data_IF_893018643726
#
_entry.id   IF_893018643726
#
_cell.length_a   1.000
_cell.length_b   1.000
_cell.length_c   1.000
_cell.angle_alpha   90.00
_cell.angle_beta   90.00
_cell.angle_gamma   90.00
#
_symmetry.space_group_name_H-M   'P 1'
#
loop_
_entity.id
_entity.type
_entity.pdbx_description
1 polymer ?
#
# COMPACT_ATOMS: atom_id res chain seq x y z
N UNK A 1 23.34 -0.48 9.10
CA UNK A 1 22.93 1.51 8.77
C UNK A 1 23.03 0.99 7.28
N UNK A 2 23.39 0.61 6.09
CA UNK A 2 22.57 1.00 4.91
C UNK A 2 21.64 -0.23 4.84
N UNK A 3 21.01 -1.22 5.38
CA UNK A 3 19.59 -1.32 5.32
C UNK A 3 18.95 -0.99 5.91
N UNK A 4 18.75 0.01 7.57
CA UNK A 4 18.16 0.90 7.85
C UNK A 4 17.90 1.69 6.92
N UNK A 5 18.41 2.72 6.13
CA UNK A 5 18.43 3.49 4.68
C UNK A 5 17.98 2.91 3.89
N UNK A 6 17.88 1.71 3.48
CA UNK A 6 17.45 1.46 2.32
C UNK A 6 15.81 0.88 2.36
N UNK A 7 15.83 0.55 3.76
CA UNK A 7 14.06 0.79 4.37
C UNK A 7 13.03 1.84 4.02
N UNK A 8 14.38 2.79 5.17
CA UNK A 8 13.76 3.87 4.66
C UNK A 8 13.47 5.01 3.58
N UNK A 9 14.34 4.88 2.37
CA UNK A 9 14.00 5.24 0.96
C UNK A 9 13.50 4.25 0.17
N UNK A 10 13.36 3.03 0.40
CA UNK A 10 12.34 2.48 -0.18
C UNK A 10 10.79 2.38 -0.48
N UNK A 11 10.13 3.07 -0.10
CA UNK A 11 8.67 3.64 -0.52
C UNK A 11 9.14 5.00 -1.51
N UNK A 12 10.09 6.23 -1.28
CA UNK A 12 9.97 6.34 -2.15
C UNK A 12 10.63 6.89 -3.23
N UNK A 13 11.74 5.69 -3.36
CA UNK A 13 12.61 5.17 -4.73
C UNK A 13 11.14 4.28 -5.76
N UNK A 14 10.26 3.40 -4.67
CA UNK A 14 9.23 2.75 -5.55
C UNK A 14 8.16 3.83 -6.38
N UNK A 15 7.92 4.33 -5.03
CA UNK A 15 7.28 5.75 -5.89
C UNK A 15 7.71 6.84 -7.35
N UNK A 16 8.86 7.00 -6.99
CA UNK A 16 10.14 7.60 -8.05
C UNK A 16 9.77 6.56 -9.67
N UNK A 17 10.12 5.62 -9.22
CA UNK A 17 10.56 4.43 -10.56
C UNK A 17 9.23 4.06 -11.13
N UNK A 18 8.36 3.94 -10.56
CA UNK A 18 6.83 3.59 -11.12
C UNK A 18 6.19 4.70 -11.86
N UNK A 19 6.81 6.08 -11.27
CA UNK A 19 5.99 7.38 -11.96
C UNK A 19 6.94 7.43 -12.79
N UNK A 20 8.27 7.27 -13.43
CA UNK A 20 9.09 7.35 -14.22
C UNK A 20 8.28 6.68 -15.08
N UNK A 21 8.65 5.02 -15.20
CA UNK A 21 8.07 3.88 -16.09
C UNK A 21 6.77 4.00 -16.32
N UNK A 22 6.01 5.10 -15.68
CA UNK A 22 4.13 5.37 -16.36
C UNK A 22 4.60 6.43 -16.81
N UNK A 23 5.33 7.38 -16.94
CA UNK A 23 5.67 8.85 -17.86
C UNK A 23 7.04 8.00 -19.36
N UNK A 24 7.64 7.51 -19.08
CA UNK A 24 7.80 6.53 -20.36
C UNK A 24 7.54 5.67 -21.46
N UNK A 25 6.39 4.89 -20.61
CA UNK A 25 5.83 3.77 -21.67
C UNK A 25 4.03 4.46 -21.78
N UNK A 26 4.18 5.73 -21.15
CA UNK A 26 3.07 6.24 -22.06
C UNK A 26 1.11 5.93 -20.73
N UNK A 27 1.76 4.59 -19.68
CA UNK A 27 0.74 3.66 -19.46
C UNK A 27 -0.77 4.23 -19.21
N UNK A 28 -1.03 5.65 -19.04
CA UNK A 28 -2.43 5.81 -18.74
C UNK A 28 -2.72 6.06 -20.11
N UNK A 29 -2.47 6.03 -20.79
CA UNK A 29 -3.01 6.71 -22.38
C UNK A 29 -3.50 4.78 -22.69
N UNK A 30 -3.10 3.96 -21.94
CA UNK A 30 -3.31 2.35 -22.39
C UNK A 30 -4.43 1.71 -21.22
N UNK A 31 -4.15 2.17 -20.19
CA UNK A 31 -4.73 1.12 -18.87
C UNK A 31 -5.26 2.24 -18.10
N UNK A 32 -6.51 2.79 -17.56
CA UNK A 32 -7.13 2.48 -16.52
C UNK A 32 -6.13 3.08 -15.06
N UNK A 33 -5.27 2.43 -15.19
CA UNK A 33 -4.39 1.93 -13.59
C UNK A 33 -3.76 3.29 -13.20
N UNK A 34 -3.68 3.76 -12.22
CA UNK A 34 -2.23 4.73 -11.44
C UNK A 34 -1.31 4.26 -10.84
N UNK A 35 -0.41 5.38 -10.89
CA UNK A 35 0.79 4.94 -10.14
C UNK A 35 1.01 4.45 -8.71
N UNK A 36 0.14 5.38 -8.02
CA UNK A 36 -0.41 4.63 -6.53
C UNK A 36 -0.96 3.31 -6.62
N UNK A 37 -1.75 2.56 -7.52
CA UNK A 37 -2.35 0.83 -7.50
C UNK A 37 -1.29 0.44 -7.70
N UNK A 38 -0.20 0.60 -8.69
CA UNK A 38 1.05 -0.43 -8.82
C UNK A 38 2.04 0.17 -7.87
N UNK A 39 2.26 1.37 -6.95
CA UNK A 39 3.20 1.38 -6.20
C UNK A 39 2.46 0.31 -4.91
N UNK A 40 1.38 0.23 -4.72
CA UNK A 40 0.78 -0.54 -3.26
C UNK A 40 1.01 -1.86 -3.42
N UNK A 41 1.31 -2.51 -4.73
CA UNK A 41 1.83 -3.74 -4.71
C UNK A 41 3.08 -3.76 -4.16
N UNK A 42 4.03 -2.99 -4.76
CA UNK A 42 5.18 -3.11 -4.75
C UNK A 42 5.78 -2.72 -2.88
N UNK A 43 5.06 -2.07 -2.14
CA UNK A 43 5.17 -2.24 -1.13
C UNK A 43 4.85 -2.69 -0.28
N UNK A 44 3.42 -3.58 -0.86
CA UNK A 44 2.93 -4.80 0.55
C UNK A 44 4.03 -5.69 -0.04
N UNK A 45 4.50 -6.03 -1.31
CA UNK A 45 6.09 -7.38 -1.35
C UNK A 45 7.21 -6.24 -0.03
N UNK A 46 7.25 -5.51 0.07
CA UNK A 46 8.23 -4.93 0.72
C UNK A 46 8.10 -4.84 2.03
N UNK A 47 6.59 -4.96 2.32
CA UNK A 47 6.08 -5.14 3.57
C UNK A 47 6.51 -6.06 4.10
N UNK A 48 6.10 -7.05 3.37
CA UNK A 48 6.62 -8.90 3.94
C UNK A 48 8.26 -8.82 4.07
N UNK A 49 8.83 -8.34 3.31
CA UNK A 49 10.08 -8.58 3.03
C UNK A 49 11.21 -8.01 4.50
N UNK A 50 10.60 -6.26 4.59
CA UNK A 50 11.86 -6.06 5.32
C UNK A 50 10.93 -6.40 7.08
N UNK A 51 9.71 -7.05 7.25
CA UNK A 51 9.25 -7.14 8.18
C UNK A 51 9.50 -8.37 9.09
N UNK A 52 10.28 -9.50 8.23
CA UNK A 52 11.06 -10.47 8.43
C UNK A 52 12.13 -9.83 9.30
N UNK A 53 13.07 -9.26 8.55
CA UNK A 53 14.20 -8.65 9.09
C UNK A 53 14.53 -8.02 9.78
N UNK A 54 13.87 -7.22 10.30
CA UNK A 54 13.32 -6.28 11.46
C UNK A 54 12.65 -6.86 12.76
N UNK A 55 11.35 -7.74 12.23
CA UNK A 55 11.00 -8.15 13.82
C UNK A 55 10.99 -9.48 14.00
N UNK A 56 11.55 -10.30 13.05
CA UNK A 56 11.96 -12.03 12.81
C UNK A 56 10.28 -12.40 12.67
N UNK A 57 8.90 -11.60 12.70
CA UNK A 57 7.86 -11.59 12.51
C UNK A 57 7.30 -11.59 11.07
N UNK A 58 6.73 -12.25 10.18
CA UNK A 58 5.96 -11.64 9.06
C UNK A 58 4.54 -10.55 9.48
N UNK A 59 4.92 -9.65 8.92
CA UNK A 59 3.80 -8.60 9.49
C UNK A 59 2.29 -8.96 8.32
N UNK A 60 2.48 -9.73 7.48
CA UNK A 60 1.43 -9.68 6.31
C UNK A 60 0.27 -10.45 6.77
N UNK A 61 0.27 -11.31 7.65
CA UNK A 61 -1.20 -11.99 8.19
C UNK A 61 -2.16 -10.68 9.60
N UNK A 62 -1.32 -9.89 9.33
CA UNK A 62 -1.93 -8.77 10.22
C UNK A 62 -2.29 -7.53 9.44
N UNK A 63 -1.11 -7.31 8.30
CA UNK A 63 -1.97 -6.43 7.31
C UNK A 63 -2.79 -6.48 6.30
N UNK A 64 -3.30 -8.51 6.23
CA UNK A 64 -4.39 -8.75 5.31
C UNK A 64 -5.58 -8.38 6.11
N UNK A 65 -5.29 -8.92 7.84
CA UNK A 65 -6.59 -8.69 8.54
C UNK A 65 -6.65 -7.60 8.40
N UNK A 66 -6.19 -6.20 8.63
CA UNK A 66 -6.65 -5.21 8.60
C UNK A 66 -7.25 -3.93 7.93
N UNK A 67 -6.77 -4.59 5.99
CA UNK A 67 -6.99 -4.26 5.07
C UNK A 67 -8.84 -5.23 5.06
N UNK A 68 -8.97 -6.16 5.39
CA UNK A 68 -10.23 -6.98 5.37
C UNK A 68 -11.16 -6.37 6.13
N UNK A 69 -10.60 -6.07 7.79
CA UNK A 69 -11.81 -5.22 8.00
C UNK A 69 -12.00 -4.10 7.52
N UNK A 70 -11.23 -3.09 7.09
CA UNK A 70 -11.21 -2.20 6.41
C UNK A 70 -12.44 -2.30 5.15
N UNK A 71 -12.18 -3.31 4.53
CA UNK A 71 -12.84 -3.83 3.07
C UNK A 71 -14.34 -3.86 3.91
N UNK A 72 -14.64 -4.39 4.90
CA UNK A 72 -15.88 -4.64 5.66
C UNK A 72 -16.42 -3.46 5.96
N UNK A 73 -15.52 -2.55 6.42
CA UNK A 73 -15.94 -1.19 7.11
C UNK A 73 -16.78 -0.35 6.08
N UNK A 74 -15.96 -0.03 4.43
CA UNK A 74 -16.34 0.36 3.52
C UNK A 74 -17.82 -0.40 2.74
N UNK A 75 -17.53 -1.25 3.09
CA UNK A 75 -18.98 -2.34 2.62
C UNK A 75 -20.28 -2.13 3.07
N UNK A 76 -19.94 -2.25 4.46
CA UNK A 76 -21.48 -1.42 5.68
C UNK A 76 -21.63 -0.30 4.96
N UNK A 77 -20.64 0.53 4.81
CA UNK A 77 -20.85 2.01 4.43
C UNK A 77 -21.52 2.60 3.47
N UNK A 78 -20.94 1.93 2.63
CA UNK A 78 -21.88 1.63 0.97
C UNK A 78 -23.16 1.25 0.75
N UNK A 79 -23.56 0.11 1.97
CA UNK A 79 -24.77 -0.43 1.71
C UNK A 79 -25.74 -0.09 2.72
N UNK A 80 -25.67 0.93 3.63
CA UNK A 80 -26.48 1.60 4.39
C UNK A 80 -26.72 2.80 4.80
N UNK A 81 -24.98 3.60 4.28
CA UNK A 81 -25.24 5.54 4.13
C UNK A 81 -25.57 5.13 2.68
N UNK A 82 -25.28 4.58 1.47
CA UNK A 82 -25.21 5.07 0.28
C UNK A 82 -26.39 4.48 0.02
N UNK A 83 -26.77 2.97 0.36
CA UNK A 83 -27.66 2.39 0.03
C UNK A 83 -27.67 2.10 -1.66
N UNK A 84 -26.51 2.51 -2.17
CA UNK A 84 -26.12 1.79 -3.58
C UNK A 84 -24.56 1.00 -3.53
N UNK A 85 -24.34 -0.07 -3.87
CA UNK A 85 -22.97 -0.72 -4.18
C UNK A 85 -23.06 -0.47 -5.57
N UNK A 86 -21.60 0.18 -5.43
CA UNK A 86 -21.20 -0.03 -7.14
C UNK A 86 -19.73 -0.52 -7.13
N UNK A 87 -19.58 -1.87 -7.31
CA UNK A 87 -18.43 -2.42 -7.04
C UNK A 87 -16.81 -1.48 -8.03
N UNK A 88 -16.84 -1.25 -8.75
CA UNK A 88 -16.09 -0.82 -9.54
C UNK A 88 -15.51 1.10 -8.62
N UNK A 89 -16.57 1.58 -8.15
CA UNK A 89 -16.43 2.41 -7.18
C UNK A 89 -15.55 2.31 -5.74
N UNK A 90 -16.10 0.96 -5.51
CA UNK A 90 -16.09 0.22 -3.95
C UNK A 90 -14.15 -0.11 -4.63
N UNK A 91 -14.27 -0.74 -5.59
CA UNK A 91 -12.45 -1.22 -5.69
C UNK A 91 -11.84 -0.02 -5.91
N UNK A 92 -11.81 0.83 -6.20
CA UNK A 92 -11.36 2.02 -6.50
C UNK A 92 -10.90 2.89 -5.29
N UNK A 93 -11.63 2.72 -4.22
CA UNK A 93 -11.75 3.56 -3.02
C UNK A 93 -10.77 2.46 -2.32
N UNK A 94 -11.49 1.16 -2.11
CA UNK A 94 -10.13 0.24 -1.63
C UNK A 94 -8.97 0.59 -1.31
N UNK A 95 -8.67 0.48 -2.92
CA UNK A 95 -7.24 0.29 -2.94
C UNK A 95 -6.55 1.32 -2.83
N UNK A 96 -7.01 2.27 -3.08
CA UNK A 96 -6.63 3.75 -2.50
C UNK A 96 -6.57 3.83 -1.35
N UNK A 97 -7.48 3.84 -0.11
CA UNK A 97 -7.67 3.29 1.15
C UNK A 97 -6.24 2.65 1.47
N UNK A 98 -6.39 1.65 0.85
CA UNK A 98 -4.68 0.66 1.17
C UNK A 98 -3.41 0.85 0.67
N UNK A 99 -3.64 2.10 -0.15
CA UNK A 99 -2.18 2.71 -0.27
C UNK A 99 -1.55 3.20 0.93
N UNK A 100 -2.67 4.33 1.19
CA UNK A 100 -2.87 5.37 2.55
C UNK A 100 -2.28 4.48 3.53
N UNK A 101 -2.89 3.25 3.76
CA UNK A 101 -2.41 2.87 5.43
C UNK A 101 -1.37 1.67 5.08
N UNK A 102 -1.27 1.37 3.64
CA UNK A 102 0.65 0.83 3.35
C UNK A 102 1.98 1.80 3.95
N UNK A 103 1.26 2.82 3.36
CA UNK A 103 2.32 3.71 3.45
C UNK A 103 2.68 4.45 5.12
N UNK A 104 1.58 4.68 5.65
CA UNK A 104 1.32 4.71 7.27
C UNK A 104 1.95 3.62 7.98
N UNK A 105 2.18 2.58 7.37
CA UNK A 105 3.21 0.90 8.12
C UNK A 105 3.86 1.21 8.05
N UNK A 106 4.79 1.89 6.46
CA UNK A 106 5.70 2.04 6.03
C UNK A 106 6.69 2.88 7.33
N UNK A 107 5.98 4.27 7.45
CA UNK A 107 6.22 5.48 8.58
C UNK A 107 6.59 4.63 9.71
N UNK A 108 5.28 3.99 10.67
CA UNK A 108 5.81 3.24 11.60
C UNK A 108 6.65 1.93 11.77
N UNK A 109 6.88 0.90 10.81
CA UNK A 109 8.03 0.51 10.70
C UNK A 109 9.29 1.51 10.44
N UNK A 110 9.22 2.54 10.25
CA UNK A 110 10.88 3.16 10.32
C UNK A 110 11.19 4.08 11.37
N UNK A 111 10.12 4.45 11.86
CA UNK A 111 10.17 4.87 13.64
C UNK A 111 10.91 3.61 14.25
N UNK A 112 10.44 2.05 14.74
CA UNK A 112 10.52 1.26 15.10
C UNK A 112 12.12 0.89 15.05
N UNK A 113 12.57 1.08 13.60
CA UNK A 113 14.19 0.43 13.03
C UNK A 113 14.80 2.14 13.84
N UNK A 114 14.22 3.06 14.33
CA UNK A 114 15.46 4.45 14.39
C UNK A 114 15.06 4.24 16.08
N UNK A 115 14.20 4.03 16.62
CA UNK A 115 14.06 4.18 17.99
C UNK A 115 14.81 2.61 18.56
N UNK A 116 14.98 1.19 17.85
CA UNK A 116 15.20 0.21 18.04
C UNK A 116 16.70 0.10 17.88
#
# INVERSE_FOLDING_TARGET
MLMKLLITLYPILIFTVIAIFFNFFRIRKHLPLNVPDVVTFFLIFGLHYFSRQVTHVSILPYYLLLISAMALILLLLDLFYYREFRAKKFLYFFWRATFFITLLLYICMVFIIFTS
#
